data_IF_778480975482
#
_entry.id   IF_778480975482
#
_cell.length_a   1.000
_cell.length_b   1.000
_cell.length_c   1.000
_cell.angle_alpha   90.00
_cell.angle_beta   90.00
_cell.angle_gamma   90.00
#
_symmetry.space_group_name_H-M   'P 1'
#
loop_
_entity.id
_entity.type
_entity.pdbx_description
1 polymer ?
#
# COMPACT_ATOMS: atom_id res chain seq x y z
N UNK A 1 -14.56 9.24 -19.05
CA UNK A 1 -15.18 9.89 -19.77
C UNK A 1 -16.90 10.29 -19.51
N UNK A 2 -17.39 11.34 -19.56
CA UNK A 2 -18.39 11.69 -19.64
C UNK A 2 -19.06 12.80 -19.53
N UNK A 3 -20.75 13.11 -19.92
CA UNK A 3 -20.96 14.42 -19.87
C UNK A 3 -20.80 15.76 -18.98
N UNK A 4 -20.32 16.87 -18.74
CA UNK A 4 -20.10 18.06 -18.40
C UNK A 4 -21.12 18.97 -18.80
N UNK A 5 -21.65 19.81 -17.62
CA UNK A 5 -22.64 20.60 -17.67
C UNK A 5 -21.92 22.26 -17.37
N UNK A 6 -21.62 22.50 -17.60
CA UNK A 6 -21.16 23.60 -18.02
C UNK A 6 -22.20 25.15 -17.98
N UNK A 7 -22.01 25.87 -16.58
CA UNK A 7 -23.18 26.79 -16.39
C UNK A 7 -22.26 28.11 -16.54
N UNK A 8 -22.50 28.94 -17.42
CA UNK A 8 -21.93 30.74 -17.57
C UNK A 8 -23.12 31.70 -16.85
N UNK A 9 -23.07 32.53 -16.00
CA UNK A 9 -23.22 33.65 -15.42
C UNK A 9 -22.44 34.98 -15.48
N UNK A 10 -23.50 35.81 -16.22
CA UNK A 10 -22.52 37.20 -16.41
C UNK A 10 -23.19 38.61 -16.53
N UNK A 11 -22.83 39.66 -16.29
CA UNK A 11 -23.18 40.74 -16.32
C UNK A 11 -23.53 41.30 -17.54
N UNK A 12 -22.82 41.42 -18.84
CA UNK A 12 -22.44 41.13 -20.27
C UNK A 12 -22.86 40.00 -20.77
N UNK A 13 -22.65 40.04 -22.37
CA UNK A 13 -22.70 38.88 -23.58
C UNK A 13 -21.34 38.44 -23.95
N UNK A 14 -21.15 37.17 -23.45
CA UNK A 14 -19.83 36.45 -23.31
C UNK A 14 -19.79 35.24 -24.22
N UNK A 15 -18.83 35.35 -24.96
CA UNK A 15 -18.55 33.74 -25.56
C UNK A 15 -17.97 32.73 -24.46
N UNK A 16 -17.68 31.16 -24.90
CA UNK A 16 -16.97 30.61 -24.27
C UNK A 16 -16.72 28.96 -25.10
N UNK A 17 -15.66 28.65 -24.89
CA UNK A 17 -15.00 27.79 -25.63
C UNK A 17 -14.35 26.65 -24.78
N UNK A 18 -14.23 25.12 -24.92
CA UNK A 18 -13.11 24.44 -24.42
C UNK A 18 -12.22 24.09 -25.47
N UNK A 19 -11.31 23.93 -24.55
CA UNK A 19 -9.55 23.55 -25.54
C UNK A 19 -9.27 22.38 -24.54
N UNK A 20 -8.47 21.95 -25.27
CA UNK A 20 -7.37 20.73 -24.45
C UNK A 20 -6.30 21.82 -23.90
N UNK A 21 -4.76 21.35 -22.76
CA UNK A 21 -3.94 22.14 -22.49
C UNK A 21 -3.38 21.94 -23.53
N UNK A 22 -3.30 21.47 -24.96
CA UNK A 22 -2.76 21.90 -26.15
C UNK A 22 -2.73 22.68 -26.90
N UNK A 23 -3.86 23.37 -26.56
CA UNK A 23 -4.93 24.56 -27.46
C UNK A 23 -5.55 24.07 -28.43
N UNK A 24 -5.92 22.95 -28.37
CA UNK A 24 -6.77 22.32 -29.73
C UNK A 24 -8.52 22.63 -28.69
N UNK A 25 -9.37 23.17 -29.79
CA UNK A 25 -10.46 23.39 -29.45
C UNK A 25 -11.35 22.23 -29.78
N UNK A 26 -11.67 21.84 -28.55
CA UNK A 26 -12.79 20.64 -27.72
C UNK A 26 -14.16 20.43 -27.78
N UNK A 27 -14.71 21.51 -28.00
CA UNK A 27 -16.13 22.23 -27.87
C UNK A 27 -16.25 23.31 -28.33
N UNK A 28 -17.52 23.93 -29.16
CA UNK A 28 -17.81 24.83 -30.40
C UNK A 28 -17.68 26.51 -29.45
N UNK A 29 -18.06 26.95 -30.11
CA UNK A 29 -18.46 28.60 -29.36
C UNK A 29 -19.55 29.07 -28.59
N UNK A 30 -19.87 29.34 -27.60
CA UNK A 30 -20.84 29.12 -26.87
C UNK A 30 -20.98 30.33 -26.79
N UNK A 31 -22.16 31.21 -26.97
CA UNK A 31 -22.66 32.78 -26.67
C UNK A 31 -24.18 32.68 -25.47
N UNK A 32 -23.68 32.91 -24.48
CA UNK A 32 -24.53 33.69 -23.19
C UNK A 32 -24.68 35.07 -23.19
N UNK A 33 -26.02 35.90 -23.83
CA UNK A 33 -26.19 36.46 -24.12
C UNK A 33 -27.01 37.58 -23.44
N UNK A 34 -26.88 38.83 -22.81
CA UNK A 34 -27.60 39.68 -21.68
C UNK A 34 -28.94 40.04 -22.21
N UNK A 35 -29.88 39.62 -21.02
CA UNK A 35 -31.41 40.19 -21.24
C UNK A 35 -31.61 41.41 -20.62
N UNK A 36 -32.21 41.76 -21.91
CA UNK A 36 -32.30 43.42 -20.94
C UNK A 36 -33.30 43.39 -19.48
N UNK A 37 -34.40 42.43 -19.59
CA UNK A 37 -35.05 42.46 -18.60
C UNK A 37 -34.28 41.83 -17.01
N UNK A 38 -33.53 41.53 -17.21
CA UNK A 38 -32.65 40.62 -15.98
C UNK A 38 -31.54 41.42 -15.64
N UNK A 39 -30.56 42.42 -16.59
CA UNK A 39 -29.40 42.62 -16.55
C UNK A 39 -28.41 41.83 -16.53
N UNK A 40 -28.57 40.67 -16.74
CA UNK A 40 -27.54 38.56 -16.65
C UNK A 40 -27.72 38.53 -18.15
N UNK A 41 -26.70 37.94 -18.45
CA UNK A 41 -26.49 36.47 -19.80
C UNK A 41 -26.46 34.99 -18.53
N UNK A 42 -27.07 34.34 -18.95
CA UNK A 42 -27.28 32.90 -18.06
C UNK A 42 -26.98 31.89 -19.03
N UNK A 43 -26.32 30.93 -19.19
CA UNK A 43 -26.67 30.16 -19.66
C UNK A 43 -25.67 28.83 -19.49
N UNK A 44 -26.00 28.08 -20.45
CA UNK A 44 -25.64 26.49 -19.73
C UNK A 44 -25.87 25.12 -20.89
N UNK A 45 -24.64 24.70 -21.47
CA UNK A 45 -24.88 23.77 -21.76
C UNK A 45 -24.04 22.02 -21.87
N UNK A 46 -24.04 21.14 -22.01
CA UNK A 46 -23.60 19.75 -22.19
C UNK A 46 -22.26 19.15 -22.80
N UNK A 47 -21.34 19.30 -22.72
CA UNK A 47 -20.19 18.82 -23.47
C UNK A 47 -19.85 17.61 -22.70
N UNK A 48 -19.39 16.29 -23.72
CA UNK A 48 -19.25 15.01 -23.73
C UNK A 48 -17.74 15.44 -23.22
N UNK A 49 -16.83 15.04 -22.26
CA UNK A 49 -15.41 15.58 -22.44
C UNK A 49 -15.22 13.71 -21.54
N UNK A 50 -13.60 13.40 -22.31
CA UNK A 50 -12.81 12.29 -21.81
C UNK A 50 -12.33 12.81 -20.38
N UNK A 51 -11.39 11.57 -19.42
CA UNK A 51 -10.63 12.32 -18.57
C UNK A 51 -10.10 12.72 -18.47
N UNK A 52 -9.53 13.98 -18.51
CA UNK A 52 -8.60 14.86 -18.64
C UNK A 52 -8.68 16.56 -17.49
N UNK A 53 -7.77 17.49 -18.34
CA UNK A 53 -7.51 18.54 -17.83
C UNK A 53 -7.90 19.74 -19.29
N UNK A 54 -8.93 20.52 -18.90
CA UNK A 54 -9.00 21.46 -19.94
C UNK A 54 -8.80 22.80 -19.70
N UNK A 55 -8.88 23.46 -20.74
CA UNK A 55 -9.35 25.12 -20.44
C UNK A 55 -10.53 25.55 -20.92
N UNK A 56 -10.73 26.24 -20.54
CA UNK A 56 -12.15 26.90 -20.53
C UNK A 56 -12.03 28.24 -20.65
N UNK A 57 -11.85 28.70 -21.94
CA UNK A 57 -11.99 30.44 -22.59
C UNK A 57 -12.80 31.18 -22.70
N UNK A 58 -13.08 32.20 -21.97
CA UNK A 58 -14.24 32.93 -21.82
C UNK A 58 -13.48 34.36 -22.57
N UNK A 59 -14.41 34.90 -23.26
CA UNK A 59 -14.15 35.70 -24.03
C UNK A 59 -15.20 36.87 -23.95
N UNK A 60 -15.14 38.44 -23.65
CA UNK A 60 -16.17 38.96 -23.14
C UNK A 60 -16.22 40.16 -25.09
N UNK A 61 -17.37 40.69 -24.68
CA UNK A 61 -17.85 41.85 -26.08
C UNK A 61 -17.77 43.09 -25.02
N UNK A 62 -17.07 43.36 -24.20
CA UNK A 62 -17.20 44.80 -23.44
C UNK A 62 -16.27 44.90 -22.46
N UNK A 63 -15.76 45.93 -21.90
CA UNK A 63 -14.68 46.45 -21.45
C UNK A 63 -14.89 45.91 -19.75
N UNK A 64 -15.60 46.37 -19.44
CA UNK A 64 -15.88 45.36 -18.03
C UNK A 64 -17.17 44.84 -17.85
N UNK A 65 -16.56 43.58 -17.48
CA UNK A 65 -17.31 42.07 -17.64
C UNK A 65 -17.17 41.22 -16.29
N UNK A 66 -18.10 41.17 -15.03
CA UNK A 66 -17.79 40.09 -14.09
C UNK A 66 -18.86 39.13 -14.73
N UNK A 67 -18.62 37.23 -14.61
CA UNK A 67 -18.78 36.37 -14.99
C UNK A 67 -18.76 35.31 -13.52
N UNK A 68 -19.11 34.19 -13.29
CA UNK A 68 -19.37 33.05 -12.62
C UNK A 68 -19.45 31.90 -13.80
N UNK A 69 -18.80 31.10 -13.46
CA UNK A 69 -18.70 29.42 -14.00
C UNK A 69 -18.79 28.60 -12.64
N UNK A 70 -19.76 27.39 -13.07
CA UNK A 70 -19.57 26.43 -12.43
C UNK A 70 -19.86 24.95 -13.39
N UNK A 71 -19.06 24.17 -13.13
CA UNK A 71 -18.76 22.80 -13.58
C UNK A 71 -19.38 21.50 -12.65
N UNK A 72 -20.70 21.14 -14.10
CA UNK A 72 -21.37 19.73 -12.45
C UNK A 72 -21.05 18.41 -13.88
N UNK A 73 -20.12 18.02 -12.88
CA UNK A 73 -19.94 16.41 -13.43
C UNK A 73 -20.80 15.33 -13.15
N UNK A 74 -21.47 15.05 -14.18
CA UNK A 74 -22.68 13.81 -13.81
C UNK A 74 -21.94 12.55 -13.92
N UNK A 75 -20.52 12.25 -13.89
CA UNK A 75 -19.99 11.24 -13.90
C UNK A 75 -19.97 10.53 -12.33
N UNK A 76 -20.90 9.33 -12.52
CA UNK A 76 -20.76 8.30 -11.53
C UNK A 76 -20.06 7.10 -11.48
N UNK A 77 -19.04 7.16 -11.01
CA UNK A 77 -18.07 5.95 -10.95
C UNK A 77 -19.01 4.39 -10.72
N UNK A 78 -19.04 3.68 -12.06
CA UNK A 78 -19.23 2.56 -11.55
C UNK A 78 -18.48 1.77 -11.56
N UNK A 79 -17.90 1.24 -10.52
CA UNK A 79 -16.53 0.28 -9.96
C UNK A 79 -16.93 -1.15 -10.48
N UNK A 80 -16.34 -1.97 -10.95
CA UNK A 80 -16.45 -3.52 -11.58
C UNK A 80 -15.30 -3.82 -11.01
N UNK A 81 -15.30 -5.14 -10.07
CA UNK A 81 -13.75 -6.12 -9.39
C UNK A 81 -13.11 -6.24 -10.80
N UNK A 82 -11.49 -5.98 -10.70
CA UNK A 82 -10.76 -6.41 -11.79
C UNK A 82 -9.44 -6.95 -11.57
N UNK A 83 -8.99 -7.60 -10.65
CA UNK A 83 -8.16 -8.10 -10.25
C UNK A 83 -8.28 -8.65 -8.81
N UNK A 84 -6.98 -9.31 -8.44
CA UNK A 84 -6.72 -9.80 -6.79
C UNK A 84 -5.38 -9.55 -6.70
N UNK A 85 -4.84 -8.37 -6.08
CA UNK A 85 -3.33 -8.63 -5.77
C UNK A 85 -3.24 -9.78 -4.15
N UNK A 86 -2.54 -10.80 -4.43
CA UNK A 86 -2.27 -11.39 -3.22
C UNK A 86 -1.06 -11.40 -2.51
N UNK A 87 -1.12 -11.41 -1.22
CA UNK A 87 -0.64 -10.93 0.45
C UNK A 87 0.69 -11.36 -0.37
N UNK A 88 2.06 -10.75 0.11
CA UNK A 88 3.26 -11.51 -0.25
C UNK A 88 3.77 -11.58 1.18
N UNK A 89 4.86 -11.84 1.34
CA UNK A 89 5.66 -11.59 3.10
C UNK A 89 5.99 -10.19 2.95
N UNK A 90 5.89 -9.87 2.38
CA UNK A 90 6.22 -7.98 2.83
C UNK A 90 5.32 -6.76 2.41
N UNK A 91 4.34 -7.56 1.59
CA UNK A 91 3.65 -6.71 1.00
C UNK A 91 1.76 -6.68 1.44
N UNK A 92 0.80 -6.17 1.39
CA UNK A 92 0.04 -6.43 1.20
C UNK A 92 -0.92 -7.37 0.63
N UNK A 93 -2.09 -8.03 0.51
CA UNK A 93 -3.02 -8.25 -0.42
C UNK A 93 -3.95 -7.67 -0.10
N UNK A 94 -4.83 -7.27 -2.09
CA UNK A 94 -6.06 -5.91 -2.23
C UNK A 94 -6.82 -6.59 -3.38
N UNK A 95 -8.11 -6.22 -3.09
CA UNK A 95 -9.13 -6.42 -4.31
C UNK A 95 -8.78 -4.96 -5.05
N UNK A 96 -8.57 -5.29 -6.31
CA UNK A 96 -9.05 -3.78 -7.19
C UNK A 96 -10.15 -3.70 -8.22
N UNK A 97 -10.68 -2.41 -8.21
CA UNK A 97 -11.97 -1.98 -8.67
C UNK A 97 -11.77 -0.80 -9.46
N UNK A 98 -12.20 -0.90 -11.04
CA UNK A 98 -11.88 0.26 -11.62
C UNK A 98 -13.05 0.43 -12.37
N UNK A 99 -13.46 1.88 -12.85
CA UNK A 99 -14.34 2.68 -13.08
C UNK A 99 -13.73 2.34 -14.94
N UNK A 100 -14.88 2.64 -15.69
CA UNK A 100 -14.47 2.63 -17.53
C UNK A 100 -13.46 4.27 -17.91
N UNK A 101 -13.21 5.45 -16.73
CA UNK A 101 -12.97 6.26 -16.76
C UNK A 101 -11.22 6.10 -16.53
N UNK A 102 -10.75 5.03 -16.32
CA UNK A 102 -9.55 4.52 -15.14
C UNK A 102 -9.60 5.07 -13.85
N UNK A 103 -11.15 5.64 -13.15
CA UNK A 103 -10.92 5.57 -11.45
C UNK A 103 -10.55 4.18 -11.08
N UNK A 104 -9.64 4.16 -9.90
CA UNK A 104 -9.39 2.92 -8.78
C UNK A 104 -9.67 2.77 -7.78
N UNK A 105 -10.16 1.90 -6.88
CA UNK A 105 -9.93 2.10 -5.38
C UNK A 105 -9.92 0.39 -5.10
N UNK A 106 -9.12 0.48 -3.65
CA UNK A 106 -8.89 -1.24 -3.51
C UNK A 106 -9.59 -1.53 -2.07
N UNK A 107 -10.22 -3.11 -2.35
CA UNK A 107 -10.53 -3.05 -0.63
C UNK A 107 -10.31 -4.08 -0.01
N UNK A 108 -10.53 -5.41 0.52
CA UNK A 108 -10.38 -6.41 1.18
C UNK A 108 -8.68 -6.54 1.64
N UNK A 109 -8.41 -5.67 2.12
CA UNK A 109 -6.77 -5.33 2.19
C UNK A 109 -6.46 -6.71 3.57
N UNK A 110 -5.89 -7.69 3.06
CA UNK A 110 -4.76 -8.54 3.39
C UNK A 110 -3.37 -8.63 4.10
N UNK A 111 -3.41 -8.75 5.30
CA UNK A 111 -2.05 -8.45 5.84
C UNK A 111 -0.93 -9.39 5.49
N UNK A 112 0.22 -8.84 5.20
CA UNK A 112 1.44 -9.77 4.69
C UNK A 112 1.36 -11.35 5.18
N UNK A 113 1.74 -11.95 4.50
CA UNK A 113 1.81 -13.58 4.75
C UNK A 113 3.31 -13.91 5.70
N UNK A 114 3.13 -14.38 6.78
CA UNK A 114 4.29 -14.95 7.46
C UNK A 114 5.04 -15.91 6.78
N UNK A 115 6.14 -15.66 7.00
CA UNK A 115 7.05 -16.75 6.59
C UNK A 115 6.99 -17.83 7.40
N UNK A 116 6.84 -19.45 6.88
CA UNK A 116 6.78 -20.44 6.75
C UNK A 116 8.09 -20.81 7.95
N UNK A 117 7.64 -22.07 8.66
CA UNK A 117 8.36 -22.55 9.74
C UNK A 117 9.95 -22.69 9.24
N UNK A 118 11.00 -22.50 9.92
CA UNK A 118 12.60 -22.92 9.97
C UNK A 118 12.80 -24.57 10.15
N UNK A 119 13.85 -25.32 9.67
CA UNK A 119 13.95 -26.39 10.31
C UNK A 119 15.29 -26.28 11.03
N UNK A 120 15.55 -26.38 11.92
CA UNK A 120 16.70 -26.90 12.87
C UNK A 120 17.33 -27.92 12.96
N UNK A 121 18.79 -28.09 12.07
CA UNK A 121 19.29 -29.29 11.41
C UNK A 121 19.91 -29.60 12.89
N UNK A 122 20.94 -28.83 13.71
CA UNK A 122 20.98 -29.45 14.87
C UNK A 122 21.33 -28.73 16.14
N UNK A 123 22.11 -29.11 17.14
CA UNK A 123 21.70 -28.14 18.31
C UNK A 123 23.30 -29.07 19.14
N UNK A 124 23.82 -28.22 19.42
CA UNK A 124 25.23 -29.19 20.39
C UNK A 124 25.58 -28.18 21.10
N UNK A 125 25.91 -28.78 22.37
CA UNK A 125 26.61 -28.16 23.55
C UNK A 125 28.61 -27.85 22.55
N UNK A 126 29.16 -27.22 22.87
CA UNK A 126 30.38 -26.89 23.16
C UNK A 126 30.89 -26.81 24.61
N UNK A 127 32.10 -27.90 24.90
CA UNK A 127 32.27 -28.25 25.68
C UNK A 127 33.51 -27.79 26.88
N UNK A 128 34.11 -26.95 26.70
CA UNK A 128 34.95 -25.92 27.16
C UNK A 128 34.42 -24.43 27.34
N UNK A 129 33.30 -24.10 27.25
CA UNK A 129 32.92 -22.74 27.00
C UNK A 129 30.92 -22.07 27.61
N UNK A 130 30.51 -23.60 28.22
CA UNK A 130 29.26 -23.18 28.41
C UNK A 130 28.16 -22.45 27.13
N UNK A 131 28.87 -22.90 26.24
CA UNK A 131 27.95 -22.63 24.83
C UNK A 131 27.19 -23.69 24.08
N UNK A 132 26.23 -23.18 23.91
CA UNK A 132 25.11 -23.73 22.57
C UNK A 132 25.29 -23.70 21.41
N UNK A 133 25.42 -23.91 20.60
CA UNK A 133 25.28 -24.04 18.67
C UNK A 133 24.07 -24.48 18.65
N UNK A 134 23.83 -23.62 17.63
CA UNK A 134 22.30 -23.50 16.74
C UNK A 134 22.18 -23.52 15.22
N UNK A 135 21.83 -24.81 14.37
CA UNK A 135 22.02 -24.70 13.40
C UNK A 135 20.91 -24.82 12.50
N UNK A 136 20.31 -24.43 11.79
CA UNK A 136 18.99 -23.87 10.98
C UNK A 136 18.85 -24.14 9.39
N UNK A 137 18.07 -24.41 8.92
CA UNK A 137 18.05 -24.23 7.39
C UNK A 137 17.38 -22.59 7.21
N UNK A 138 18.65 -21.67 6.11
CA UNK A 138 17.61 -20.92 5.48
C UNK A 138 16.24 -20.86 5.38
N UNK A 139 15.54 -19.74 5.29
CA UNK A 139 14.32 -19.25 5.08
C UNK A 139 14.47 -18.34 3.88
N UNK A 140 13.93 -18.18 2.43
CA UNK A 140 13.70 -17.19 1.65
C UNK A 140 13.26 -16.31 2.02
N UNK A 141 13.63 -15.12 1.22
CA UNK A 141 12.32 -13.69 1.74
C UNK A 141 12.97 -13.22 3.29
N UNK A 142 13.63 -14.48 4.39
CA UNK A 142 14.03 -13.65 5.95
C UNK A 142 15.36 -12.58 6.06
N UNK A 143 15.10 -11.78 6.55
CA UNK A 143 15.90 -10.71 6.99
C UNK A 143 16.63 -10.97 8.16
N UNK A 144 16.32 -11.96 9.10
CA UNK A 144 17.04 -12.40 10.17
C UNK A 144 16.29 -13.39 10.64
N UNK A 145 17.01 -14.05 11.89
CA UNK A 145 16.05 -15.25 12.79
C UNK A 145 16.29 -14.59 14.75
N UNK A 146 15.22 -15.22 15.11
CA UNK A 146 15.41 -14.92 16.20
C UNK A 146 15.09 -16.65 16.95
N UNK A 147 15.67 -16.52 18.19
CA UNK A 147 16.21 -17.90 18.72
C UNK A 147 15.89 -17.72 20.02
N UNK A 148 15.11 -19.15 20.88
CA UNK A 148 14.90 -18.75 22.06
C UNK A 148 15.65 -20.01 22.57
N UNK A 149 15.85 -19.87 23.80
CA UNK A 149 16.50 -21.41 24.78
C UNK A 149 15.29 -21.10 26.33
N UNK A 150 14.89 -22.26 26.42
CA UNK A 150 13.97 -22.39 27.61
C UNK A 150 14.77 -24.27 28.40
N UNK A 151 14.74 -23.94 29.99
CA UNK A 151 14.72 -25.04 30.42
C UNK A 151 13.42 -25.77 30.67
N UNK A 152 12.46 -25.31 29.92
CA UNK A 152 10.79 -26.13 29.71
C UNK A 152 10.57 -26.23 28.18
N UNK A 153 10.69 -27.42 28.22
CA UNK A 153 9.89 -27.96 26.79
C UNK A 153 8.82 -26.85 25.95
N UNK A 154 7.74 -26.05 26.79
CA UNK A 154 6.79 -25.45 26.35
C UNK A 154 7.04 -23.38 26.26
N UNK A 155 8.57 -23.70 26.91
CA UNK A 155 8.66 -22.44 26.87
C UNK A 155 8.27 -21.32 27.64
N UNK A 156 7.69 -21.35 28.84
CA UNK A 156 6.64 -20.58 29.63
C UNK A 156 7.99 -19.67 30.07
N UNK A 157 9.07 -20.02 30.61
CA UNK A 157 10.39 -19.20 31.13
C UNK A 157 11.39 -19.15 30.11
N UNK A 158 11.96 -18.01 29.26
CA UNK A 158 12.95 -17.96 28.40
C UNK A 158 14.26 -18.05 29.19
N UNK A 159 15.10 -18.73 29.60
CA UNK A 159 16.69 -18.62 29.65
C UNK A 159 17.04 -17.76 28.99
N UNK A 160 17.13 -17.70 27.43
CA UNK A 160 17.82 -16.40 26.56
C UNK A 160 17.13 -16.59 25.60
N UNK A 161 17.09 -14.97 24.64
CA UNK A 161 16.29 -14.78 23.76
C UNK A 161 17.47 -14.21 22.96
N UNK A 162 17.53 -14.56 21.27
CA UNK A 162 18.60 -13.57 20.82
C UNK A 162 18.05 -13.52 19.28
N UNK A 163 18.06 -12.34 19.09
CA UNK A 163 17.79 -11.82 17.52
C UNK A 163 19.19 -11.73 16.81
N UNK A 164 19.22 -12.80 15.36
CA UNK A 164 20.60 -12.12 14.70
C UNK A 164 19.94 -11.87 13.39
N UNK A 165 20.55 -11.00 12.81
CA UNK A 165 20.42 -9.91 11.75
C UNK A 165 20.69 -11.16 10.18
N UNK A 166 20.97 -10.75 9.38
CA UNK A 166 21.31 -11.70 8.00
C UNK A 166 20.64 -12.98 7.70
N UNK A 167 19.43 -12.74 6.73
CA UNK A 167 18.84 -13.97 5.92
C UNK A 167 19.23 -15.31 5.77
N UNK A 168 20.87 -15.03 5.12
CA UNK A 168 21.53 -15.82 4.61
C UNK A 168 22.20 -16.66 6.15
N UNK A 169 21.70 -16.41 7.29
CA UNK A 169 22.82 -16.74 8.38
C UNK A 169 22.21 -18.11 8.57
N UNK A 170 22.84 -19.56 9.19
CA UNK A 170 22.53 -20.72 9.38
C UNK A 170 22.80 -21.01 10.38
N UNK A 171 23.67 -20.58 11.19
CA UNK A 171 24.00 -20.58 13.38
C UNK A 171 23.94 -19.88 13.62
N UNK A 172 24.39 -19.61 15.28
CA UNK A 172 24.25 -19.00 16.32
C UNK A 172 25.14 -19.93 17.16
N UNK A 173 25.82 -19.33 17.63
CA UNK A 173 26.40 -19.92 19.18
C UNK A 173 25.83 -18.59 20.30
N UNK A 174 25.14 -19.26 21.48
CA UNK A 174 24.63 -18.74 22.08
C UNK A 174 25.79 -18.85 23.54
N UNK A 175 25.68 -18.43 24.31
CA UNK A 175 26.89 -18.38 25.46
C UNK A 175 26.18 -17.97 26.81
N UNK A 176 26.91 -18.39 28.02
CA UNK A 176 26.51 -18.27 29.65
C UNK A 176 25.58 -19.50 30.02
N UNK A 177 25.66 -20.63 29.48
CA UNK A 177 24.63 -21.34 29.89
C UNK A 177 25.01 -22.38 31.14
N UNK A 178 24.51 -22.84 32.19
CA UNK A 178 24.38 -23.10 33.33
C UNK A 178 24.61 -24.24 32.92
N UNK A 179 26.20 -25.23 33.08
CA UNK A 179 27.07 -26.41 32.84
C UNK A 179 25.78 -27.78 33.84
N UNK A 180 25.95 -28.86 33.00
CA UNK A 180 24.57 -29.91 33.91
C UNK A 180 23.48 -29.73 33.12
N UNK A 181 22.66 -28.25 32.97
CA UNK A 181 21.62 -28.45 32.61
C UNK A 181 21.10 -28.67 31.27
N UNK A 182 19.70 -28.89 31.43
CA UNK A 182 19.08 -29.03 29.48
C UNK A 182 18.41 -28.03 28.99
N UNK A 183 18.37 -27.66 28.02
CA UNK A 183 17.76 -26.78 26.93
C UNK A 183 16.98 -27.14 26.08
N UNK A 184 16.14 -26.48 25.55
CA UNK A 184 14.94 -26.53 24.63
C UNK A 184 15.32 -25.39 23.64
N UNK A 185 15.54 -25.65 22.29
CA UNK A 185 15.95 -24.44 21.37
C UNK A 185 14.90 -24.85 20.50
N UNK A 186 13.75 -23.18 19.84
CA UNK A 186 13.24 -22.81 18.91
C UNK A 186 13.74 -22.10 18.30
N UNK A 187 13.64 -21.76 17.07
CA UNK A 187 13.97 -20.59 16.24
C UNK A 187 12.89 -20.62 15.06
N UNK A 188 12.78 -19.11 14.89
CA UNK A 188 11.81 -18.87 13.55
C UNK A 188 12.50 -17.40 12.85
N UNK A 189 12.04 -17.45 11.26
CA UNK A 189 12.55 -16.65 11.14
C UNK A 189 11.94 -14.97 10.88
N UNK A 190 12.32 -13.66 10.18
CA UNK A 190 11.50 -12.96 10.55
C UNK A 190 11.67 -11.77 9.29
N UNK A 191 10.83 -10.90 8.55
CA UNK A 191 11.25 -10.34 7.82
C UNK A 191 10.61 -8.94 8.11
N UNK A 192 11.48 -7.74 7.82
CA UNK A 192 11.17 -6.42 8.45
C UNK A 192 10.37 -5.86 7.34
N UNK A 193 9.19 -5.27 7.47
CA UNK A 193 8.36 -4.88 6.64
C UNK A 193 7.92 -3.27 7.14
N UNK A 194 7.74 -2.26 6.27
CA UNK A 194 7.92 -1.02 6.93
C UNK A 194 8.21 -0.63 8.67
N UNK A 195 9.77 -1.38 8.75
CA UNK A 195 10.00 -1.03 10.16
C UNK A 195 9.81 -2.09 11.15
N UNK A 196 8.84 -2.48 10.94
CA UNK A 196 8.11 -3.72 11.99
C UNK A 196 8.35 -5.10 11.79
N UNK A 197 8.65 -5.86 12.56
CA UNK A 197 9.30 -7.49 12.40
C UNK A 197 8.19 -8.05 12.04
N UNK A 198 8.10 -8.76 10.36
CA UNK A 198 7.06 -10.26 11.17
C UNK A 198 8.10 -11.23 11.18
N UNK A 199 7.57 -12.20 12.29
CA UNK A 199 7.86 -13.26 12.29
C UNK A 199 6.92 -14.53 11.91
N UNK A 200 7.95 -15.49 11.39
CA UNK A 200 7.12 -16.64 10.57
C UNK A 200 7.07 -17.22 11.85
N UNK A 201 6.44 -18.90 11.31
CA UNK A 201 6.05 -20.06 12.19
C UNK A 201 7.75 -20.29 13.39
N UNK A 202 7.10 -21.28 14.23
CA UNK A 202 8.67 -21.49 14.59
C UNK A 202 8.81 -22.87 14.41
N UNK A 203 9.63 -22.82 14.35
CA UNK A 203 10.96 -24.28 14.18
C UNK A 203 10.00 -25.82 14.89
N UNK A 204 10.75 -26.51 14.59
CA UNK A 204 10.82 -27.55 15.36
C UNK A 204 11.41 -27.76 16.91
N UNK A 205 11.51 -28.34 17.91
CA UNK A 205 12.22 -28.18 19.14
C UNK A 205 13.08 -28.82 18.86
N UNK A 206 14.29 -28.42 19.55
CA UNK A 206 15.72 -29.18 19.29
C UNK A 206 16.37 -29.24 21.36
N UNK A 207 16.75 -30.34 21.97
CA UNK A 207 17.40 -30.03 23.32
C UNK A 207 18.63 -30.54 23.02
N UNK A 208 19.80 -29.85 23.93
CA UNK A 208 20.54 -30.58 24.36
C UNK A 208 21.18 -30.18 26.10
N UNK A 209 22.02 -30.85 26.26
CA UNK A 209 22.75 -30.81 27.69
C UNK A 209 23.99 -30.06 27.71
N UNK A 210 23.92 -28.87 28.44
CA UNK A 210 25.12 -28.29 28.12
C UNK A 210 26.17 -28.64 29.17
N UNK A 211 27.24 -28.83 28.45
CA UNK A 211 28.61 -29.19 28.56
C UNK A 211 29.72 -28.59 29.42
#
# INVERSE_FOLDING_TARGET
>A
SGTQTINVSANESVYFSVYSTTGEKIAGTFAAYRKASTGTANWSESVSLNAGTYCLKISKYSYSCFYSFSINSIHRHSYNYSYTVKPTTSSNGYDVYSCSCGAKYTTNVKSPKPLGAVKIKSVKSQSKKHQIKVIWNTKSGASGYQIYYSRNKNFKKLAAKKTVKGGKTKSYVGKNFTKGKKYYVKVRAYKNVNGKKVYGKWSNVKSVKCK
#
